data_IF_857179812626
#
_entry.id   IF_857179812626
#
_cell.length_a   1.000
_cell.length_b   1.000
_cell.length_c   1.000
_cell.angle_alpha   90.00
_cell.angle_beta   90.00
_cell.angle_gamma   90.00
#
_symmetry.space_group_name_H-M   'P 1'
#
loop_
_entity.id
_entity.type
_entity.pdbx_description
1 polymer ?
#
# COMPACT_ATOMS: atom_id res chain seq x y z
N UNK A 1 -18.26 6.05 11.71
CA UNK A 1 -17.97 5.24 13.03
C UNK A 1 -16.84 5.39 13.51
N UNK A 2 -15.31 5.00 12.50
CA UNK A 2 -13.67 5.56 12.94
C UNK A 2 -13.79 7.00 13.36
N UNK A 3 -14.12 8.02 12.58
CA UNK A 3 -13.87 9.48 12.88
C UNK A 3 -14.71 9.78 13.83
N UNK A 4 -15.80 9.72 14.13
CA UNK A 4 -16.90 9.95 14.79
C UNK A 4 -16.55 9.48 16.23
N UNK A 5 -16.03 8.32 16.57
CA UNK A 5 -15.83 7.76 17.59
C UNK A 5 -14.05 7.96 18.14
N UNK A 6 -13.89 8.66 17.30
CA UNK A 6 -12.01 9.41 17.88
C UNK A 6 -11.38 7.82 17.55
N UNK A 7 -11.68 6.87 17.03
CA UNK A 7 -10.94 5.77 17.33
C UNK A 7 -9.69 5.47 16.91
N UNK A 8 -9.16 6.87 16.06
CA UNK A 8 -7.79 6.65 14.60
C UNK A 8 -6.38 6.49 15.99
N UNK A 9 -6.40 7.22 16.60
CA UNK A 9 -5.52 7.39 17.74
C UNK A 9 -4.58 5.57 18.18
N UNK A 10 -6.20 4.87 18.83
CA UNK A 10 -6.04 4.01 19.35
C UNK A 10 -5.45 3.02 18.57
N UNK A 11 -6.21 2.97 17.01
CA UNK A 11 -5.78 2.00 15.67
C UNK A 11 -4.28 2.44 15.53
N UNK A 12 -3.49 3.47 15.81
CA UNK A 12 -2.50 3.97 14.96
C UNK A 12 -2.34 4.20 13.44
N UNK A 13 -3.91 4.88 13.04
CA UNK A 13 -3.87 5.08 12.47
C UNK A 13 -3.96 6.80 12.58
N UNK A 14 -3.76 7.52 11.22
CA UNK A 14 -3.75 9.22 11.22
C UNK A 14 -4.83 9.68 11.83
N UNK A 15 -4.72 10.74 12.31
CA UNK A 15 -5.66 11.50 12.83
C UNK A 15 -6.97 12.57 11.35
N UNK A 16 -6.25 12.51 10.31
CA UNK A 16 -7.50 12.64 9.35
C UNK A 16 -7.11 11.85 8.52
N UNK A 17 -7.73 10.77 8.34
CA UNK A 17 -8.18 9.67 7.33
C UNK A 17 -9.17 10.26 6.15
N UNK A 18 -7.71 9.58 5.26
CA UNK A 18 -8.80 9.52 3.67
C UNK A 18 -10.09 8.29 3.75
N UNK A 19 -10.91 8.42 4.34
CA UNK A 19 -12.31 8.01 4.42
C UNK A 19 -13.06 7.92 3.19
N UNK A 20 -12.98 8.51 2.10
CA UNK A 20 -13.61 8.25 0.90
C UNK A 20 -12.88 7.63 0.11
N UNK A 21 -11.63 7.95 -0.30
CA UNK A 21 -10.41 6.61 -1.10
C UNK A 21 -10.70 5.31 -0.66
N UNK A 22 -10.63 5.36 1.05
CA UNK A 22 -10.99 4.08 1.06
C UNK A 22 -12.42 3.35 1.09
N UNK A 23 -13.75 4.44 1.06
CA UNK A 23 -14.78 3.97 0.43
C UNK A 23 -14.79 3.25 -1.47
N UNK A 24 -14.34 4.46 -2.03
CA UNK A 24 -14.07 4.45 -3.37
C UNK A 24 -13.38 2.95 -3.57
N UNK A 25 -12.00 3.01 -2.85
CA UNK A 25 -11.42 1.24 -3.14
C UNK A 25 -12.34 0.20 -2.87
N UNK A 26 -12.54 -0.03 -1.51
CA UNK A 26 -13.71 -1.40 -1.18
C UNK A 26 -15.02 -1.20 -1.62
N UNK A 27 -15.54 -0.25 -2.48
CA UNK A 27 -16.96 -0.31 -3.31
C UNK A 27 -16.60 -0.71 -4.68
N UNK A 28 -15.18 -0.79 -5.35
CA UNK A 28 -14.42 -1.18 -6.54
C UNK A 28 -14.13 -2.44 -7.12
N UNK A 29 -14.10 -3.29 -5.92
CA UNK A 29 -13.40 -4.21 -5.29
C UNK A 29 -13.38 -5.15 -4.72
N UNK A 30 -14.61 -4.81 -3.76
CA UNK A 30 -15.48 -5.57 -3.29
C UNK A 30 -14.60 -7.12 -2.29
N UNK A 31 -14.03 -8.01 -2.99
CA UNK A 31 -13.58 -9.19 -2.30
C UNK A 31 -12.15 -9.41 -2.97
N UNK A 32 -10.95 -10.18 -2.43
CA UNK A 32 -9.51 -10.22 -2.34
C UNK A 32 -8.36 -9.19 -2.48
N UNK A 33 -8.83 -8.09 -1.93
CA UNK A 33 -8.03 -6.99 -1.61
C UNK A 33 -7.18 -7.37 -0.53
N UNK A 34 -5.42 -7.22 -0.49
CA UNK A 34 -4.61 -7.69 0.45
C UNK A 34 -5.27 -6.65 1.76
N UNK A 35 -5.25 -6.49 2.90
CA UNK A 35 -5.47 -6.04 4.20
C UNK A 35 -4.68 -4.61 4.40
N UNK A 36 -3.38 -4.44 4.17
CA UNK A 36 -2.40 -3.63 3.79
C UNK A 36 -3.25 -2.64 2.84
N UNK A 37 -3.55 -3.02 1.92
CA UNK A 37 -4.06 -2.20 0.92
C UNK A 37 -4.87 -1.48 1.07
N UNK A 38 -5.99 -1.91 2.45
CA UNK A 38 -6.97 -1.11 2.51
C UNK A 38 -6.74 0.17 3.60
N UNK A 39 -5.57 -0.16 4.29
CA UNK A 39 -4.82 0.28 5.36
C UNK A 39 -4.49 1.55 4.27
N UNK A 40 -3.10 1.23 3.78
CA UNK A 40 -2.69 2.67 2.84
C UNK A 40 -3.72 3.05 2.53
N UNK A 41 -4.65 3.14 2.21
CA UNK A 41 -5.90 3.86 1.60
C UNK A 41 -6.13 4.65 2.34
N UNK A 42 -5.88 4.69 3.53
CA UNK A 42 -5.94 5.29 4.48
C UNK A 42 -5.21 6.46 5.02
N UNK A 43 -4.50 6.28 4.82
CA UNK A 43 -2.72 6.77 4.82
C UNK A 43 -1.90 7.56 3.71
N UNK A 44 -1.28 9.10 4.11
CA UNK A 44 -1.35 9.91 3.15
C UNK A 44 0.20 9.60 3.01
N UNK A 45 1.51 9.24 4.15
CA UNK A 45 2.73 9.14 3.73
C UNK A 45 3.40 7.88 4.49
N UNK A 46 4.42 7.33 4.73
CA UNK A 46 5.23 6.51 5.22
C UNK A 46 5.18 6.33 6.83
N UNK A 47 5.21 7.81 7.51
CA UNK A 47 5.12 8.13 8.89
C UNK A 47 3.56 7.44 9.30
N UNK A 48 2.24 7.68 8.59
CA UNK A 48 1.44 7.13 8.75
C UNK A 48 1.10 5.65 9.07
N UNK A 49 1.83 5.00 8.00
CA UNK A 49 2.14 3.51 8.01
C UNK A 49 2.98 2.87 9.35
N UNK A 50 4.40 3.84 9.14
CA UNK A 50 5.30 3.64 10.39
C UNK A 50 4.52 3.46 12.17
N UNK A 51 3.32 4.65 12.36
CA UNK A 51 2.88 4.67 13.65
C UNK A 51 1.78 3.79 13.54
N UNK A 52 1.01 3.47 12.59
CA UNK A 52 -0.02 2.07 12.53
C UNK A 52 0.92 1.05 12.93
N UNK A 53 1.89 0.43 12.21
CA UNK A 53 2.81 -0.79 12.51
C UNK A 53 3.23 -1.20 13.61
N UNK A 54 3.46 0.41 14.07
CA UNK A 54 4.15 0.37 15.83
C UNK A 54 3.00 -0.16 16.99
N UNK A 55 1.69 0.19 15.92
CA UNK A 55 0.72 -0.43 17.28
C UNK A 55 0.16 -1.83 16.79
N UNK A 56 0.04 -2.05 15.91
CA UNK A 56 -0.73 -3.30 15.64
C UNK A 56 0.51 -4.10 15.20
N UNK A 57 2.11 -4.02 15.57
CA UNK A 57 3.03 -4.92 15.70
C UNK A 57 2.47 -5.87 14.49
N UNK A 58 2.08 -5.77 13.30
CA UNK A 58 2.26 -6.33 11.46
C UNK A 58 3.41 -6.99 11.41
N UNK A 59 3.55 -7.27 10.09
CA UNK A 59 4.65 -8.39 9.93
C UNK A 59 6.02 -7.36 9.30
N UNK A 60 7.00 -7.08 9.23
CA UNK A 60 7.87 -6.16 8.25
C UNK A 60 7.35 -6.39 6.81
N UNK A 61 7.11 -7.45 6.43
CA UNK A 61 6.43 -7.53 4.66
C UNK A 61 5.20 -6.29 5.08
N UNK A 62 4.18 -6.47 5.27
CA UNK A 62 2.80 -5.72 5.48
C UNK A 62 3.50 -4.21 5.83
N UNK A 63 4.35 -3.94 6.70
CA UNK A 63 5.01 -2.10 6.54
C UNK A 63 5.50 -1.96 5.26
N UNK A 64 6.50 -2.68 4.77
CA UNK A 64 7.13 -2.48 3.67
C UNK A 64 6.27 -2.42 2.55
N UNK A 65 5.23 -3.51 2.62
CA UNK A 65 4.18 -3.66 1.34
C UNK A 65 3.33 -1.49 1.64
N UNK A 66 2.65 -1.38 2.47
CA UNK A 66 2.00 -0.07 2.94
C UNK A 66 2.92 1.15 2.44
N UNK A 67 3.92 0.80 2.81
CA UNK A 67 4.90 1.72 2.78
C UNK A 67 5.39 2.29 1.21
N UNK A 68 5.42 1.00 0.40
CA UNK A 68 5.70 0.86 -0.80
C UNK A 68 4.08 1.58 -1.55
N UNK A 69 3.27 1.45 -1.32
CA UNK A 69 1.84 1.81 -1.64
C UNK A 69 1.78 3.33 -1.77
N UNK A 70 1.76 3.69 -0.46
CA UNK A 70 1.70 5.46 -0.44
C UNK A 70 3.11 6.29 -1.19
N UNK A 71 4.04 5.43 -0.83
CA UNK A 71 5.05 6.24 -1.88
C UNK A 71 4.45 6.49 -3.25
N UNK A 72 4.55 5.42 -4.00
CA UNK A 72 4.33 4.96 -4.99
C UNK A 72 3.15 5.46 -6.18
N UNK A 73 1.75 5.38 -5.30
CA UNK A 73 0.51 5.49 -5.59
C UNK A 73 0.18 6.37 -6.98
N UNK A 74 1.11 7.30 -6.91
CA UNK A 74 0.72 8.81 -7.83
C UNK A 74 1.66 8.50 -8.89
N UNK A 75 2.36 7.80 -9.14
CA UNK A 75 3.13 7.51 -9.69
C UNK A 75 2.68 6.28 -11.08
N UNK A 76 2.10 5.50 -10.04
CA UNK A 76 1.22 4.54 -10.58
C UNK A 76 -0.03 5.25 -11.55
N UNK A 77 -1.15 6.16 -10.57
CA UNK A 77 -1.75 6.76 -10.98
C UNK A 77 -1.64 7.21 -13.00
N UNK A 78 -0.57 8.15 -12.96
CA UNK A 78 0.35 8.64 -14.12
C UNK A 78 0.30 7.42 -15.43
N UNK A 79 1.03 6.33 -14.40
CA UNK A 79 1.53 5.67 -15.61
C UNK A 79 -0.03 4.94 -16.05
N UNK A 80 -0.76 4.43 -15.16
CA UNK A 80 -2.38 4.41 -15.75
C UNK A 80 -2.87 4.74 -16.94
N UNK A 81 -2.76 6.59 -16.25
CA UNK A 81 -3.32 8.07 -16.96
C UNK A 81 -2.91 7.47 -18.37
N UNK A 82 -1.63 7.39 -18.62
CA UNK A 82 -0.44 7.13 -20.05
C UNK A 82 -0.28 5.56 -20.57
N UNK A 83 -1.52 4.38 -20.27
CA UNK A 83 -1.73 3.45 -20.14
C UNK A 83 -0.68 2.37 -20.35
N UNK A 84 0.02 2.93 -19.73
CA UNK A 84 1.67 2.19 -19.54
C UNK A 84 1.17 1.03 -17.68
N UNK A 85 0.97 0.18 -18.53
CA UNK A 85 0.20 -0.69 -17.35
C UNK A 85 1.57 -1.70 -16.93
N UNK A 86 2.37 -1.67 -17.02
CA UNK A 86 4.04 -2.31 -17.17
C UNK A 86 5.19 -1.90 -16.13
N UNK A 87 4.33 -0.63 -15.70
CA UNK A 87 5.45 0.53 -15.08
C UNK A 87 5.94 -0.18 -13.89
N UNK A 88 4.89 -0.76 -13.04
CA UNK A 88 5.32 -1.59 -11.58
C UNK A 88 6.92 -2.86 -11.97
N UNK A 89 6.71 -3.04 -13.18
CA UNK A 89 7.76 -4.56 -13.78
C UNK A 89 9.02 -3.45 -13.90
N UNK A 90 9.13 -2.37 -14.37
CA UNK A 90 10.38 -1.46 -14.79
C UNK A 90 10.98 -0.76 -12.89
N UNK A 91 9.36 -0.71 -12.09
CA UNK A 91 9.84 -0.34 -10.89
C UNK A 91 11.04 -1.51 -10.08
N UNK A 92 10.00 -2.73 -9.90
CA UNK A 92 10.60 -3.80 -9.05
C UNK A 92 12.26 -4.11 -9.66
N UNK A 93 12.51 -3.73 -11.08
CA UNK A 93 13.56 -4.11 -11.67
C UNK A 93 14.72 -3.07 -11.26
N UNK A 94 13.98 -2.13 -11.21
CA UNK A 94 15.04 -0.60 -10.66
C UNK A 94 15.33 -0.48 -9.16
N UNK A 95 14.82 -1.08 -8.43
CA UNK A 95 14.56 -1.88 -6.99
C UNK A 95 15.40 -2.75 -6.38
N UNK A 96 15.59 -3.47 -7.49
CA UNK A 96 16.33 -4.64 -7.46
C UNK A 96 17.94 -4.28 -7.84
N UNK A 97 17.90 -3.41 -8.60
CA UNK A 97 19.34 -2.92 -9.57
C UNK A 97 19.88 -1.64 -8.23
N UNK A 98 18.89 -1.30 -7.53
CA UNK A 98 19.67 -0.21 -6.78
C UNK A 98 20.21 -0.58 -5.14
N UNK A 99 21.50 -0.53 -5.29
CA UNK A 99 22.61 -0.87 -4.17
C UNK A 99 21.62 -0.44 -2.86
N UNK A 100 21.41 -0.86 -2.05
CA UNK A 100 21.28 -0.65 -0.85
C UNK A 100 19.96 -0.92 -0.29
N UNK A 101 18.93 -1.23 -1.10
CA UNK A 101 17.61 -1.40 -1.02
C UNK A 101 17.00 -3.13 -1.22
N UNK A 102 18.15 -4.06 -1.15
CA UNK A 102 17.93 -5.56 -1.47
C UNK A 102 16.98 -6.40 -0.44
N UNK A 103 17.08 -5.90 0.46
CA UNK A 103 16.21 -6.38 1.41
C UNK A 103 14.55 -6.12 1.43
N UNK A 104 14.55 -5.06 0.83
CA UNK A 104 13.11 -4.27 0.19
C UNK A 104 12.52 -5.27 -0.63
N UNK A 105 13.33 -5.10 -1.96
CA UNK A 105 13.07 -5.88 -3.19
C UNK A 105 12.77 -7.25 -2.98
N UNK A 106 13.10 -8.13 -1.94
CA UNK A 106 13.34 -9.13 -1.80
C UNK A 106 12.35 -9.87 -0.83
N UNK A 107 11.77 -8.66 -0.07
CA UNK A 107 10.67 -9.01 1.05
C UNK A 107 9.51 -8.87 0.09
N UNK A 108 8.95 -8.15 -0.72
CA UNK A 108 7.96 -8.11 -1.96
C UNK A 108 8.19 -9.14 -2.42
N UNK A 109 9.26 -8.98 -2.72
CA UNK A 109 9.36 -10.34 -3.88
C UNK A 109 9.21 -11.55 -3.44
N UNK A 110 9.52 -12.16 -2.22
CA UNK A 110 9.47 -13.78 -1.48
C UNK A 110 8.13 -13.19 -1.23
N UNK A 111 6.99 -12.25 -0.50
CA UNK A 111 5.61 -12.50 -0.38
C UNK A 111 5.29 -12.74 -1.55
N UNK A 112 5.48 -11.61 -2.63
CA UNK A 112 5.08 -11.78 -3.83
C UNK A 112 5.03 -13.38 -4.75
N UNK A 113 6.49 -13.86 -4.44
CA UNK A 113 6.58 -15.20 -5.13
C UNK A 113 5.62 -16.46 -4.70
N UNK A 114 4.89 -16.22 -3.34
CA UNK A 114 4.20 -17.19 -2.60
C UNK A 114 3.04 -17.14 -2.54
N UNK A 115 2.64 -15.75 -3.19
CA UNK A 115 1.18 -15.25 -3.68
C UNK A 115 1.14 -14.78 -4.71
N UNK A 116 0.39 -15.88 -6.33
CA UNK A 116 -0.08 -15.64 -7.17
C UNK A 116 -0.83 -14.83 -7.56
N UNK A 117 -1.75 -13.94 -6.51
CA UNK A 117 -2.70 -13.05 -6.05
C UNK A 117 -2.69 -11.72 -5.96
N UNK A 118 -1.32 -11.17 -5.85
CA UNK A 118 -1.04 -9.74 -5.73
C UNK A 118 -0.82 -8.88 -7.38
N UNK A 119 -1.86 -8.81 -8.28
CA UNK A 119 -2.06 -8.45 -9.46
C UNK A 119 -2.26 -6.56 -9.32
N UNK A 120 -1.15 -6.21 -9.89
CA UNK A 120 -0.87 -4.66 -10.13
C UNK A 120 -2.33 -4.09 -10.31
N UNK A 121 -3.78 -4.60 -10.86
CA UNK A 121 -4.81 -3.88 -10.32
C UNK A 121 -5.16 -3.51 -8.83
N UNK A 122 -4.33 -4.22 -7.64
CA UNK A 122 -4.36 -3.59 -6.20
C UNK A 122 -3.86 -2.45 -6.20
N UNK A 123 -2.63 -2.18 -6.83
CA UNK A 123 -2.14 -0.88 -6.83
C UNK A 123 -3.12 0.28 -7.27
N UNK A 124 -3.40 0.03 -8.59
CA UNK A 124 -4.37 1.04 -8.89
C UNK A 124 -6.12 0.82 -7.82
N UNK A 125 -6.01 0.16 -7.12
CA UNK A 125 -7.22 0.24 -6.63
C UNK A 125 -6.91 1.69 -5.58
N UNK A 126 -5.93 1.87 -4.99
CA UNK A 126 -5.18 2.80 -3.91
C UNK A 126 -5.56 4.10 -4.24
N UNK A 127 -5.68 4.52 -5.87
CA UNK A 127 -5.74 5.92 -6.54
C UNK A 127 -7.35 6.31 -6.36
#
# INVERSE_FOLDING_TARGET
MIEECKLQQYLGLPEKCDVDRFARVFTKYKTGLEPMLMIASLCENQKDIESFHRKTKLSNAERILGEFIVTHRKEAEQALSNKNVDWWKDMIVELEVTPGHGMFSKLLLFKYSSIEKFSIRDMYVVV
#
